data_IF_302531145817
#
_entry.id   IF_302531145817
#
_cell.length_a   1.000
_cell.length_b   1.000
_cell.length_c   1.000
_cell.angle_alpha   90.00
_cell.angle_beta   90.00
_cell.angle_gamma   90.00
#
_symmetry.space_group_name_H-M   'P 1'
#
loop_
_entity.id
_entity.type
_entity.pdbx_description
1 polymer ?
#
# COMPACT_ATOMS: atom_id res chain seq x y z
N UNK A 1 8.35 -1.16 18.52
CA UNK A 1 7.60 -0.56 16.90
C UNK A 1 8.37 1.20 17.35
N UNK A 2 8.84 1.56 16.69
CA UNK A 2 8.82 3.09 16.18
C UNK A 2 7.71 3.99 15.98
N UNK A 3 7.08 4.84 16.38
CA UNK A 3 5.90 5.17 15.77
C UNK A 3 6.23 5.93 14.50
N UNK A 4 5.67 6.00 13.44
CA UNK A 4 5.51 5.87 12.06
C UNK A 4 3.91 7.00 12.78
N UNK A 5 4.02 8.41 12.39
CA UNK A 5 2.88 8.68 12.25
C UNK A 5 2.41 9.21 11.24
N UNK A 6 3.23 9.18 10.62
CA UNK A 6 3.09 9.05 8.55
C UNK A 6 4.17 8.98 7.63
N UNK A 7 4.03 8.89 6.71
CA UNK A 7 4.93 8.85 5.52
C UNK A 7 5.13 10.04 4.99
N UNK A 8 6.33 10.17 4.12
CA UNK A 8 6.32 11.56 3.40
C UNK A 8 5.70 11.24 2.29
N UNK A 9 5.37 12.36 1.77
CA UNK A 9 5.03 12.68 0.00
C UNK A 9 5.71 11.81 -0.58
N UNK A 10 5.47 11.47 -1.37
CA UNK A 10 6.07 10.21 -2.71
C UNK A 10 6.77 9.65 -1.49
N UNK A 11 6.19 8.88 -1.11
CA UNK A 11 7.42 7.59 -0.08
C UNK A 11 7.58 6.94 -0.90
N UNK A 12 6.82 6.26 -1.83
CA UNK A 12 6.76 5.05 -2.94
C UNK A 12 8.09 5.27 -3.95
N UNK A 13 7.89 6.67 -4.53
CA UNK A 13 8.33 6.81 -5.96
C UNK A 13 10.13 7.42 -5.49
N UNK A 14 9.75 8.10 -4.17
CA UNK A 14 11.34 8.63 -3.72
C UNK A 14 12.61 7.76 -3.23
N UNK A 15 12.04 6.81 -3.39
CA UNK A 15 12.93 5.38 -2.75
C UNK A 15 13.04 5.84 -0.94
N UNK A 16 12.34 6.67 -0.77
CA UNK A 16 12.05 6.38 0.74
C UNK A 16 11.97 4.71 1.66
N UNK A 17 10.56 4.19 1.08
CA UNK A 17 10.18 2.93 1.27
C UNK A 17 11.56 2.28 1.50
N UNK A 18 11.69 2.01 0.35
CA UNK A 18 13.86 1.07 0.45
C UNK A 18 14.64 1.36 1.27
N UNK A 19 14.72 2.92 1.68
CA UNK A 19 16.06 2.90 2.49
C UNK A 19 15.53 3.01 4.39
N UNK A 20 14.21 2.50 4.10
CA UNK A 20 13.92 2.27 5.60
C UNK A 20 13.56 0.66 5.34
N UNK A 21 13.68 -0.15 4.34
CA UNK A 21 14.04 -1.46 4.64
C UNK A 21 12.29 -2.27 4.51
N UNK A 22 11.48 -1.13 3.66
CA UNK A 22 9.99 -1.52 3.44
C UNK A 22 10.20 -2.01 2.16
N UNK A 23 9.05 -3.24 1.69
CA UNK A 23 8.73 -3.86 0.62
C UNK A 23 7.46 -3.16 0.11
N UNK A 24 7.33 -3.27 -1.57
CA UNK A 24 6.23 -3.07 -2.42
C UNK A 24 6.02 -4.00 -3.05
N UNK A 25 4.79 -4.21 -2.95
CA UNK A 25 3.85 -5.24 -4.02
C UNK A 25 4.08 -4.65 -5.53
N UNK A 26 4.09 -5.75 -6.35
CA UNK A 26 3.46 -5.13 -7.67
C UNK A 26 2.29 -4.95 -7.97
N UNK A 27 1.79 -3.78 -8.36
CA UNK A 27 0.45 -3.24 -8.83
C UNK A 27 -0.05 -3.55 -10.01
N UNK A 28 -0.78 -3.29 -10.15
CA UNK A 28 -1.59 -3.57 -11.12
C UNK A 28 -1.66 -2.86 -12.18
N UNK A 29 -0.75 -1.68 -12.28
CA UNK A 29 0.19 -1.14 -13.55
C UNK A 29 1.14 -2.53 -14.14
N UNK A 30 1.77 -3.30 -13.35
CA UNK A 30 2.41 -4.17 -13.32
C UNK A 30 4.05 -3.33 -13.33
N UNK A 31 4.36 -2.46 -12.62
CA UNK A 31 5.04 -1.52 -11.71
C UNK A 31 5.22 -1.89 -9.81
N UNK A 32 6.51 -1.82 -9.46
CA UNK A 32 6.33 -2.27 -7.67
C UNK A 32 5.90 -0.67 -7.08
N UNK A 33 5.20 -1.22 -6.55
CA UNK A 33 4.60 0.55 -5.44
C UNK A 33 3.31 1.48 -6.06
N UNK A 34 3.32 2.10 -5.72
CA UNK A 34 2.00 3.58 -5.53
C UNK A 34 2.02 3.57 -7.49
N UNK A 35 0.99 3.42 -7.92
CA UNK A 35 0.90 3.99 -9.39
C UNK A 35 -0.56 4.94 -9.97
N UNK A 36 -1.08 5.68 -8.21
CA UNK A 36 -1.84 6.65 -7.71
C UNK A 36 -3.32 7.11 -9.01
N UNK A 37 -4.14 7.63 -8.81
CA UNK A 37 -5.35 7.63 -9.50
C UNK A 37 -5.17 8.39 -11.31
N UNK A 38 -5.87 7.53 -11.91
CA UNK A 38 -6.37 7.64 -13.20
C UNK A 38 -7.23 6.95 -13.81
N UNK A 39 -8.24 7.66 -13.74
CA UNK A 39 -9.83 7.03 -13.64
C UNK A 39 -10.16 7.36 -15.07
N UNK A 40 -10.81 6.83 -16.35
CA UNK A 40 -11.76 6.84 -17.38
C UNK A 40 -12.57 8.14 -17.22
N UNK A 41 -12.96 8.99 -18.62
CA UNK A 41 -13.88 10.40 -18.28
C UNK A 41 -15.18 9.81 -17.45
N UNK A 42 -15.95 10.56 -16.68
CA UNK A 42 -16.96 10.48 -16.44
C UNK A 42 -17.43 9.80 -14.72
N UNK A 43 -17.78 9.34 -14.17
CA UNK A 43 -18.18 8.61 -13.09
C UNK A 43 -16.83 8.76 -12.29
N UNK A 44 -16.65 9.25 -10.83
CA UNK A 44 -15.52 9.06 -9.89
C UNK A 44 -15.31 7.97 -9.26
N UNK A 45 -14.24 7.66 -9.32
CA UNK A 45 -13.67 6.12 -8.66
C UNK A 45 -13.11 6.61 -7.64
N UNK A 46 -13.79 5.16 -6.72
CA UNK A 46 -13.10 5.47 -5.01
C UNK A 46 -12.08 4.65 -5.25
N UNK A 47 -10.90 5.33 -4.40
CA UNK A 47 -9.73 5.09 -4.48
C UNK A 47 -9.68 5.02 -2.74
N UNK A 48 -9.80 3.35 -2.39
CA UNK A 48 -9.76 2.58 -0.82
C UNK A 48 -8.40 2.63 -0.20
N UNK A 49 -7.74 3.81 0.65
CA UNK A 49 -6.68 3.15 1.33
C UNK A 49 -6.85 2.67 2.70
N UNK A 50 -6.45 1.79 2.63
CA UNK A 50 -6.33 0.74 4.27
C UNK A 50 -5.12 0.52 4.95
N UNK A 51 -5.41 0.97 5.92
CA UNK A 51 -3.65 0.50 6.87
C UNK A 51 -4.15 -0.59 7.81
N UNK A 52 -3.07 -1.55 8.17
CA UNK A 52 -3.63 -2.46 8.55
C UNK A 52 -2.21 -1.97 9.66
N UNK A 53 -3.07 -2.65 10.94
CA UNK A 53 -1.69 -2.68 12.11
C UNK A 53 -1.89 -4.61 12.33
N UNK A 54 -0.19 -4.29 11.94
CA UNK A 54 -0.27 -6.25 12.06
C UNK A 54 0.62 -6.85 13.65
N UNK A 55 0.43 -8.31 13.76
CA UNK A 55 0.73 -8.70 15.09
C UNK A 55 2.14 -9.23 15.00
N UNK A 56 3.03 -9.81 13.88
CA UNK A 56 4.44 -9.61 13.45
C UNK A 56 4.87 -8.84 12.58
N UNK A 57 5.61 -9.05 12.41
CA UNK A 57 7.14 -8.38 11.53
C UNK A 57 7.45 -9.15 10.78
N UNK A 58 7.69 -10.68 11.29
CA UNK A 58 8.07 -11.90 10.23
C UNK A 58 6.80 -12.48 9.09
N UNK A 59 6.75 -11.27 8.06
CA UNK A 59 5.89 -11.74 6.65
C UNK A 59 6.64 -12.29 5.76
N UNK A 60 6.34 -12.57 4.89
CA UNK A 60 7.02 -13.58 3.64
C UNK A 60 6.39 -12.62 2.19
N UNK A 61 7.44 -11.52 2.84
CA UNK A 61 7.19 -10.41 1.42
C UNK A 61 8.37 -10.21 1.02
N UNK A 62 8.20 -9.96 0.01
CA UNK A 62 9.18 -9.27 -0.77
C UNK A 62 9.22 -8.45 -1.79
N UNK A 63 10.10 -7.37 -2.17
CA UNK A 63 9.99 -6.47 -3.56
C UNK A 63 9.24 -7.23 -4.51
N UNK A 64 8.46 -6.41 -5.45
CA UNK A 64 7.80 -6.70 -6.57
C UNK A 64 7.08 -8.25 -6.37
N UNK A 65 6.57 -8.87 -5.20
CA UNK A 65 5.99 -9.87 -5.72
C UNK A 65 4.58 -9.14 -5.52
N UNK A 66 3.56 -10.44 -6.35
CA UNK A 66 2.55 -10.22 -6.83
C UNK A 66 1.23 -9.62 -5.23
N UNK A 67 0.85 -8.61 -5.32
CA UNK A 67 -0.01 -7.63 -4.13
C UNK A 67 -0.96 -9.41 -3.70
N UNK A 68 -1.53 -10.07 -4.01
CA UNK A 68 -2.19 -11.07 -3.38
C UNK A 68 -1.62 -12.09 -2.58
N UNK A 69 -0.10 -12.20 -2.48
CA UNK A 69 0.43 -12.53 -1.64
C UNK A 69 0.31 -11.18 -0.34
N UNK A 70 0.74 -10.18 -0.84
CA UNK A 70 0.95 -9.16 0.22
C UNK A 70 -0.12 -9.40 1.32
N UNK A 71 -1.43 -9.32 0.48
CA UNK A 71 -2.93 -9.60 0.77
C UNK A 71 -2.92 -10.75 1.94
N UNK A 72 -2.43 -11.52 1.33
CA UNK A 72 -2.50 -12.81 2.57
C UNK A 72 -1.77 -13.04 3.61
N UNK A 73 -0.40 -12.48 3.70
CA UNK A 73 -0.05 -12.05 4.57
C UNK A 73 -0.43 -11.28 6.07
N UNK A 74 -1.29 -9.94 5.22
CA UNK A 74 -1.69 -8.70 6.43
C UNK A 74 -3.06 -9.01 6.70
N UNK A 75 -3.62 -10.01 5.91
CA UNK A 75 -4.80 -10.86 6.24
C UNK A 75 -4.35 -11.64 7.43
N UNK A 76 -3.81 -12.57 7.50
CA UNK A 76 -2.93 -13.74 8.83
C UNK A 76 -2.66 -12.98 9.71
N UNK A 77 -1.97 -11.68 9.84
CA UNK A 77 -1.60 -11.13 10.86
C UNK A 77 -2.30 -9.65 11.45
N UNK A 78 -3.24 -9.68 10.87
CA UNK A 78 -4.12 -8.03 11.29
C UNK A 78 -4.54 -7.98 12.50
N UNK A 79 -4.51 -7.21 13.55
CA UNK A 79 -5.12 -7.02 14.60
C UNK A 79 -6.33 -5.45 14.53
N UNK A 80 -5.98 -4.94 13.94
CA UNK A 80 -6.89 -3.97 13.44
C UNK A 80 -6.70 -3.27 12.17
N UNK A 81 -7.57 -2.13 11.66
CA UNK A 81 -7.95 -1.85 10.36
C UNK A 81 -8.37 -0.49 10.72
N UNK A 82 -7.96 0.46 9.42
CA UNK A 82 -8.73 1.99 9.80
C UNK A 82 -8.40 2.07 7.91
N UNK A 83 -10.22 2.38 7.46
CA UNK A 83 -9.42 3.38 6.16
C UNK A 83 -10.17 4.69 5.72
N UNK A 84 -9.76 4.91 4.89
CA UNK A 84 -9.71 6.25 4.06
C UNK A 84 -10.56 6.24 2.77
N UNK A 85 -11.68 6.26 2.32
CA UNK A 85 -12.02 6.54 0.82
C UNK A 85 -11.76 7.94 0.21
N UNK A 86 -11.21 7.88 -0.63
CA UNK A 86 -11.27 8.80 -1.69
C UNK A 86 -11.81 8.72 -3.05
N UNK A 87 -12.53 10.08 -3.55
CA UNK A 87 -13.16 10.41 -4.79
C UNK A 87 -12.49 11.08 -5.74
N UNK A 88 -12.06 10.12 -7.02
CA UNK A 88 -11.23 11.19 -7.97
C UNK A 88 -12.10 10.57 -9.33
N UNK A 89 -12.08 11.55 -9.60
CA UNK A 89 -12.52 12.17 -11.58
C UNK A 89 -12.10 12.62 -12.31
N UNK A 90 -12.04 12.07 -13.45
CA UNK A 90 -11.39 13.04 -14.81
C UNK A 90 -12.45 13.49 -15.63
#
# INVERSE_FOLDING_TARGET
PAPAASLPADASASGFLRRIGASEARNDFGTDGYGGPCPPPGKPHRYVITVYALKGMDLRVAQGRPAPMFEHEIGTQTLGTARLVVHYGR
#
